data_IF_820316777385
#
_entry.id   IF_820316777385
#
_cell.length_a   1.000
_cell.length_b   1.000
_cell.length_c   1.000
_cell.angle_alpha   90.00
_cell.angle_beta   90.00
_cell.angle_gamma   90.00
#
_symmetry.space_group_name_H-M   'P 1'
#
loop_
_entity.id
_entity.type
_entity.pdbx_description
1 polymer ?
#
# COMPACT_ATOMS: atom_id res chain seq x y z
N UNK A 1 10.35 27.68 -8.27
CA UNK A 1 9.92 26.81 -7.63
C UNK A 1 10.04 26.57 -6.02
N UNK A 2 9.15 26.62 -5.53
CA UNK A 2 9.25 26.34 -4.12
C UNK A 2 9.17 24.85 -3.36
N UNK A 3 10.20 24.00 -2.96
CA UNK A 3 10.34 22.99 -2.25
C UNK A 3 10.47 22.72 -1.45
N UNK A 4 10.10 23.57 -0.14
CA UNK A 4 10.24 23.93 1.27
C UNK A 4 8.82 23.17 1.75
N UNK A 5 8.68 22.19 2.33
CA UNK A 5 7.39 21.97 3.10
C UNK A 5 6.68 23.03 3.67
N UNK A 6 5.51 22.89 3.95
CA UNK A 6 4.88 24.24 4.54
C UNK A 6 4.83 23.53 6.00
N UNK A 7 4.25 24.34 6.94
CA UNK A 7 4.37 24.19 8.69
C UNK A 7 4.21 22.53 8.95
N UNK A 8 2.79 22.66 8.76
CA UNK A 8 1.70 21.38 8.62
C UNK A 8 2.41 20.23 8.30
N UNK A 9 3.06 19.98 6.99
CA UNK A 9 4.04 19.29 6.40
C UNK A 9 5.29 18.70 7.36
N UNK A 10 5.38 19.66 7.86
CA UNK A 10 7.05 19.54 8.81
C UNK A 10 6.65 19.01 9.81
N UNK A 11 5.63 19.04 10.63
CA UNK A 11 4.54 19.26 11.83
C UNK A 11 4.29 17.71 11.53
N UNK A 12 3.22 17.39 10.42
CA UNK A 12 3.23 16.03 10.18
C UNK A 12 4.43 15.03 10.03
N UNK A 13 5.47 15.32 9.61
CA UNK A 13 6.93 14.76 9.31
C UNK A 13 7.24 14.42 11.04
N UNK A 14 7.52 14.95 11.45
CA UNK A 14 7.99 15.64 13.16
C UNK A 14 6.79 14.30 13.66
N UNK A 15 5.78 14.14 13.51
CA UNK A 15 4.85 13.42 14.17
C UNK A 15 4.94 12.01 13.82
N UNK A 16 5.24 11.56 12.86
CA UNK A 16 5.22 10.16 11.97
C UNK A 16 6.82 9.76 12.06
N UNK A 17 7.76 10.86 12.89
CA UNK A 17 9.03 10.37 12.97
C UNK A 17 9.22 10.04 14.10
N UNK A 18 8.60 10.42 15.19
CA UNK A 18 8.29 10.33 16.75
C UNK A 18 7.87 9.14 16.86
N UNK A 19 6.58 8.52 16.15
CA UNK A 19 6.15 7.60 16.26
C UNK A 19 6.63 6.32 15.89
N UNK A 20 7.66 6.42 14.79
CA UNK A 20 8.40 5.50 14.43
C UNK A 20 9.55 5.05 15.36
N UNK A 21 9.97 6.15 16.25
CA UNK A 21 11.07 6.05 16.78
C UNK A 21 10.88 5.21 18.18
N UNK A 22 9.62 5.72 18.70
CA UNK A 22 8.89 5.13 20.18
C UNK A 22 8.04 4.38 20.02
N UNK A 23 7.01 3.84 18.87
CA UNK A 23 6.22 2.87 19.29
C UNK A 23 6.71 1.92 17.92
N UNK A 24 7.20 2.13 16.83
CA UNK A 24 7.73 1.27 16.09
C UNK A 24 9.13 1.21 15.58
N UNK A 25 10.18 0.54 16.18
CA UNK A 25 11.55 0.29 16.22
C UNK A 25 11.81 -1.03 15.74
N UNK A 26 12.71 -1.04 15.08
CA UNK A 26 13.12 -2.24 14.22
C UNK A 26 12.80 -3.47 15.45
N UNK A 27 12.78 -3.74 16.53
CA UNK A 27 12.75 -4.95 17.44
C UNK A 27 11.22 -4.87 17.26
N UNK A 28 10.20 -4.09 17.38
CA UNK A 28 9.46 -4.46 17.47
C UNK A 28 8.54 -4.67 16.22
N UNK A 29 8.95 -4.46 14.90
CA UNK A 29 8.63 -5.08 13.59
C UNK A 29 9.36 -6.30 13.63
N UNK A 30 10.61 -6.64 14.15
CA UNK A 30 11.11 -7.89 14.07
C UNK A 30 10.24 -8.72 15.08
N UNK A 31 9.78 -8.36 15.56
CA UNK A 31 9.04 -9.71 16.75
C UNK A 31 7.54 -9.72 16.16
N UNK A 32 7.07 -8.73 15.03
CA UNK A 32 5.50 -8.96 14.16
C UNK A 32 6.36 -10.26 13.45
N UNK A 33 7.32 -10.07 12.48
CA UNK A 33 7.95 -10.46 11.46
C UNK A 33 7.98 -12.04 11.98
N UNK A 34 8.19 -12.45 12.92
CA UNK A 34 8.56 -13.79 13.95
C UNK A 34 7.51 -13.70 14.61
N UNK A 35 6.09 -13.40 14.10
CA UNK A 35 5.17 -13.86 15.14
C UNK A 35 4.36 -14.65 13.85
N UNK A 36 3.14 -15.03 14.21
CA UNK A 36 2.16 -15.36 13.05
C UNK A 36 1.29 -14.23 12.84
N UNK A 37 1.53 -13.21 12.84
CA UNK A 37 0.80 -12.05 12.46
C UNK A 37 1.47 -11.60 10.95
N UNK A 38 0.20 -10.42 10.06
CA UNK A 38 0.86 -9.92 9.44
C UNK A 38 1.33 -8.61 9.39
N UNK A 39 0.66 -7.92 10.28
CA UNK A 39 0.87 -6.85 11.03
C UNK A 39 0.54 -6.56 12.47
N UNK A 40 1.41 -5.18 12.60
CA UNK A 40 0.63 -4.80 14.13
C UNK A 40 -0.80 -4.42 14.53
N UNK A 41 -1.63 -5.12 15.03
CA UNK A 41 -3.08 -4.26 15.03
C UNK A 41 -2.49 -3.00 15.80
N UNK A 42 -2.23 -2.78 17.26
CA UNK A 42 -2.28 -1.95 18.03
C UNK A 42 -1.33 -0.59 17.10
N UNK A 43 -0.41 -0.89 16.50
CA UNK A 43 0.34 -0.15 15.26
C UNK A 43 -0.97 0.88 14.35
N UNK A 44 -1.82 0.08 13.84
CA UNK A 44 -2.86 -0.03 13.00
C UNK A 44 -3.73 0.89 13.62
N UNK A 45 -3.98 0.40 14.80
CA UNK A 45 -5.21 1.27 15.87
C UNK A 45 -4.65 2.30 15.70
N UNK A 46 -3.12 2.99 16.18
CA UNK A 46 -2.75 4.48 16.41
C UNK A 46 -2.49 4.53 15.23
N UNK A 47 -2.56 4.19 14.00
CA UNK A 47 -2.44 5.35 12.71
C UNK A 47 -3.73 5.57 12.60
N UNK A 48 -5.48 4.91 13.30
CA UNK A 48 -6.70 5.36 13.08
C UNK A 48 -6.62 6.58 14.10
N UNK A 49 -5.77 6.22 15.24
CA UNK A 49 -6.14 7.50 16.25
C UNK A 49 -5.73 8.77 15.92
N UNK A 50 -3.96 8.50 15.30
CA UNK A 50 -3.43 10.31 14.55
C UNK A 50 -4.62 10.20 13.25
N UNK A 51 -5.17 10.07 13.02
CA UNK A 51 -6.31 10.18 11.60
C UNK A 51 -5.45 9.77 10.28
N UNK A 52 -3.87 9.15 10.69
CA UNK A 52 -3.58 8.63 9.51
C UNK A 52 -4.26 7.71 8.23
N UNK A 53 -4.79 7.17 8.62
CA UNK A 53 -6.03 6.27 7.97
C UNK A 53 -6.98 6.83 6.99
N UNK A 54 -7.33 8.22 7.75
CA UNK A 54 -8.07 9.28 6.91
C UNK A 54 -7.29 10.26 5.85
N UNK A 55 -6.39 10.48 5.82
CA UNK A 55 -5.23 11.34 5.28
C UNK A 55 -5.96 11.78 4.13
N UNK A 56 -5.75 10.56 3.12
CA UNK A 56 -5.73 10.63 1.63
C UNK A 56 -6.94 10.96 1.07
N UNK A 57 -8.10 10.69 2.17
CA UNK A 57 -10.01 10.81 1.36
C UNK A 57 -10.38 12.27 1.09
N UNK A 58 -11.00 12.49 0.48
CA UNK A 58 -12.09 13.52 0.44
C UNK A 58 -12.97 14.37 1.79
N UNK A 59 -12.97 14.88 2.14
CA UNK A 59 -13.95 15.15 2.57
C UNK A 59 -15.34 15.14 2.82
N UNK A 60 -15.64 14.66 2.06
CA UNK A 60 -16.85 14.12 1.94
C UNK A 60 -17.23 12.99 1.83
N UNK A 61 -15.91 11.92 2.35
CA UNK A 61 -16.03 10.51 2.47
C UNK A 61 -15.86 10.40 4.12
N UNK A 62 -15.12 11.72 5.22
CA UNK A 62 -14.65 11.72 6.21
C UNK A 62 -13.26 12.04 6.25
N UNK A 63 -12.23 12.34 5.00
CA UNK A 63 -11.35 12.65 5.02
C UNK A 63 -10.78 13.67 5.57
N UNK A 64 -9.41 14.35 5.41
CA UNK A 64 -8.68 15.12 5.12
C UNK A 64 -8.37 15.91 4.27
N UNK A 65 -8.31 15.28 2.59
CA UNK A 65 -8.21 15.76 1.57
C UNK A 65 -6.93 16.63 1.44
N UNK A 66 -6.10 15.46 2.05
CA UNK A 66 -4.28 15.23 1.80
C UNK A 66 -3.95 15.18 0.69
N UNK A 67 -2.78 15.49 -0.30
CA UNK A 67 -2.44 15.10 -1.79
C UNK A 67 -1.17 14.10 -1.27
N UNK A 68 -0.73 14.20 -2.49
CA UNK A 68 0.29 13.42 -2.68
C UNK A 68 2.06 13.26 -2.00
N UNK A 69 1.76 14.63 -1.46
CA UNK A 69 2.67 15.00 -0.85
C UNK A 69 2.89 14.65 0.73
N UNK A 70 1.89 14.94 1.25
CA UNK A 70 1.58 14.44 2.46
C UNK A 70 1.99 13.11 2.78
N UNK A 71 1.64 12.03 1.57
CA UNK A 71 1.43 10.59 1.30
C UNK A 71 3.00 10.37 0.87
N UNK A 72 4.06 11.32 0.63
CA UNK A 72 5.68 10.88 0.40
C UNK A 72 5.56 11.26 1.47
N UNK A 73 5.43 12.07 2.50
CA UNK A 73 5.91 12.44 3.41
C UNK A 73 6.18 11.01 4.43
N UNK A 74 4.52 10.61 4.38
CA UNK A 74 4.39 9.57 5.19
C UNK A 74 5.09 7.99 4.74
N UNK A 75 5.08 7.79 3.77
CA UNK A 75 6.32 6.79 2.76
C UNK A 75 7.47 6.88 3.40
N UNK A 76 8.26 8.02 2.98
CA UNK A 76 9.62 8.30 3.44
C UNK A 76 10.00 8.00 4.57
N UNK A 77 9.40 8.21 5.63
CA UNK A 77 9.28 8.43 7.13
C UNK A 77 9.16 6.53 7.42
N UNK A 78 7.64 5.77 6.71
CA UNK A 78 7.58 4.38 7.14
C UNK A 78 8.48 3.74 6.17
N UNK A 79 9.60 4.28 5.38
CA UNK A 79 10.72 3.12 4.64
C UNK A 79 11.88 3.75 5.73
N UNK A 80 11.78 4.70 6.28
CA UNK A 80 13.09 4.33 7.15
C UNK A 80 13.20 3.63 8.37
N UNK A 81 11.89 3.23 8.58
CA UNK A 81 11.32 2.21 9.67
C UNK A 81 10.79 0.87 9.71
N UNK A 82 10.72 0.80 7.97
CA UNK A 82 10.53 -0.81 7.42
C UNK A 82 8.64 -1.20 7.30
N UNK A 83 8.15 -0.28 8.05
CA UNK A 83 6.88 -0.40 8.12
C UNK A 83 6.05 -1.00 7.50
N UNK A 84 5.42 -2.16 8.19
CA UNK A 84 4.89 -3.46 7.15
C UNK A 84 3.49 -3.28 6.89
N UNK A 85 3.23 -2.59 8.32
CA UNK A 85 0.89 -2.38 8.21
C UNK A 85 0.37 -2.06 6.33
N UNK A 86 -0.63 -2.55 6.69
CA UNK A 86 -1.03 -2.73 5.19
C UNK A 86 -1.74 -1.09 4.62
N UNK A 87 -1.07 0.04 4.67
CA UNK A 87 -1.62 1.00 4.18
C UNK A 87 -1.50 1.31 2.78
N UNK A 88 -0.92 0.82 1.94
CA UNK A 88 -0.17 0.97 0.69
C UNK A 88 -1.88 -0.10 -0.08
N UNK A 89 -2.26 -1.04 0.70
CA UNK A 89 -3.23 -1.57 -0.31
C UNK A 89 -4.49 -1.93 0.34
N UNK A 90 -4.64 -1.15 1.33
CA UNK A 90 -6.01 -0.15 1.93
C UNK A 90 -6.03 1.05 1.77
N UNK A 91 -5.30 2.01 2.25
CA UNK A 91 -5.83 2.95 1.82
C UNK A 91 -5.33 3.89 0.52
N UNK A 92 -4.08 3.18 -0.18
CA UNK A 92 -3.51 4.23 -1.06
C UNK A 92 -3.94 3.27 -2.39
N UNK A 93 -4.26 1.80 -2.27
CA UNK A 93 -4.78 1.49 -3.56
C UNK A 93 -6.56 1.29 -3.62
N UNK A 94 -6.88 0.42 -2.88
CA UNK A 94 -8.24 0.28 -3.08
C UNK A 94 -9.20 1.44 -2.28
N UNK A 95 -8.96 1.87 -0.78
CA UNK A 95 -9.34 3.21 -0.69
C UNK A 95 -9.01 4.35 -1.77
N UNK A 96 -8.30 4.22 -2.15
CA UNK A 96 -8.62 5.67 -3.45
C UNK A 96 -9.59 5.28 -4.19
N UNK A 97 -9.28 4.41 -4.89
CA UNK A 97 -10.62 3.50 -5.59
C UNK A 97 -11.97 4.03 -5.25
N UNK A 98 -12.31 3.72 -4.53
CA UNK A 98 -13.62 4.02 -3.97
C UNK A 98 -14.22 5.28 -3.54
N UNK A 99 -13.38 5.76 -2.92
CA UNK A 99 -13.55 7.60 -2.67
C UNK A 99 -13.33 8.49 -3.80
N UNK A 100 -12.46 8.36 -4.67
CA UNK A 100 -13.15 8.52 -6.40
C UNK A 100 -13.88 7.79 -7.23
N UNK A 101 -14.66 6.78 -6.92
CA UNK A 101 -15.98 6.43 -7.59
C UNK A 101 -16.79 7.21 -7.31
N UNK A 102 -18.17 6.94 -8.15
CA UNK A 102 -19.24 6.89 -7.85
C UNK A 102 -20.35 5.68 -7.05
N UNK A 103 -19.56 4.36 -6.00
CA UNK A 103 -19.75 3.78 -5.75
C UNK A 103 -20.99 4.00 -4.49
N UNK A 104 -22.45 3.65 -4.89
CA UNK A 104 -23.04 4.28 -3.84
C UNK A 104 -22.60 3.86 -2.42
N UNK A 105 -22.10 2.71 -1.75
CA UNK A 105 -21.49 2.32 -0.65
C UNK A 105 -20.10 2.80 -0.26
N UNK A 106 -19.63 3.51 -1.12
CA UNK A 106 -18.35 3.88 -0.69
C UNK A 106 -17.87 4.80 0.91
N UNK A 107 -18.96 5.67 0.58
CA UNK A 107 -19.22 6.19 2.56
C UNK A 107 -18.61 5.48 3.63
N UNK A 108 -19.61 4.02 3.38
CA UNK A 108 -19.57 3.47 4.66
C UNK A 108 -17.79 2.05 4.78
N UNK A 109 -18.11 2.01 3.49
CA UNK A 109 -16.40 1.41 3.12
C UNK A 109 -15.26 2.06 3.88
N UNK A 110 -15.03 3.58 3.55
CA UNK A 110 -14.27 4.00 3.70
C UNK A 110 -13.95 4.46 5.22
N UNK A 111 -15.46 4.88 5.46
CA UNK A 111 -15.31 4.69 7.03
C UNK A 111 -14.89 3.64 7.78
N UNK A 112 -15.24 2.44 7.28
CA UNK A 112 -14.93 1.54 7.86
C UNK A 112 -13.10 1.00 7.94
N UNK A 113 -12.28 1.66 6.72
CA UNK A 113 -11.28 1.79 6.48
C UNK A 113 -10.59 2.94 7.33
N UNK A 114 -11.11 4.26 7.36
CA UNK A 114 -10.26 5.46 8.40
C UNK A 114 -10.57 4.76 9.74
N UNK A 115 -11.30 4.13 10.50
CA UNK A 115 -11.66 3.46 12.09
C UNK A 115 -10.33 2.22 11.66
N UNK A 116 -10.03 1.81 10.70
CA UNK A 116 -8.89 0.36 11.18
C UNK A 116 -9.44 -0.71 11.26
N UNK A 117 -11.28 -0.32 11.41
CA UNK A 117 -11.92 -1.76 11.38
C UNK A 117 -12.50 -2.54 10.24
N UNK A 118 -11.94 -2.30 8.82
CA UNK A 118 -12.05 -3.05 7.81
C UNK A 118 -10.64 -3.05 6.89
N UNK A 119 -10.51 -3.63 6.22
CA UNK A 119 -9.62 -4.14 5.32
C UNK A 119 -9.78 -4.55 4.34
N UNK A 120 -9.38 -3.47 3.09
CA UNK A 120 -10.12 -3.86 1.58
C UNK A 120 -8.48 -3.99 1.08
N UNK A 121 -8.63 -4.95 -0.09
CA UNK A 121 -7.62 -5.04 -1.08
C UNK A 121 -7.90 -4.92 -2.55
N UNK A 122 -6.89 -4.64 -3.48
CA UNK A 122 -6.95 -4.78 -4.63
C UNK A 122 -6.57 -5.43 -5.81
N UNK A 123 -7.38 -6.41 -6.37
CA UNK A 123 -7.01 -7.98 -6.98
C UNK A 123 -7.10 -7.37 -8.21
N UNK A 124 -5.77 -6.91 -8.71
CA UNK A 124 -5.50 -6.86 -10.26
C UNK A 124 -4.72 -7.60 -11.26
N UNK A 125 -3.40 -8.04 -10.32
CA UNK A 125 -2.38 -8.66 -11.65
C UNK A 125 -2.71 -10.07 -11.63
N UNK A 126 -2.82 -10.28 -12.96
CA UNK A 126 -2.53 -11.86 -13.28
C UNK A 126 -1.57 -12.45 -13.74
N UNK A 127 -1.13 -13.78 -13.13
CA UNK A 127 0.05 -14.99 -13.97
C UNK A 127 0.28 -14.10 -14.95
N UNK A 128 -0.48 -14.26 -16.22
CA UNK A 128 -0.53 -13.95 -17.49
C UNK A 128 -0.09 -12.46 -18.29
N UNK A 129 -0.46 -11.77 -17.64
CA UNK A 129 -0.78 -10.34 -17.95
C UNK A 129 -0.25 -9.46 -16.72
N UNK A 130 0.68 -10.03 -16.39
CA UNK A 130 1.22 -8.76 -15.01
C UNK A 130 1.49 -7.57 -15.33
N UNK A 131 2.05 -7.30 -16.58
CA UNK A 131 2.13 -5.65 -16.76
C UNK A 131 0.89 -5.04 -17.74
N UNK A 132 0.09 -5.80 -18.19
CA UNK A 132 -0.96 -5.61 -19.07
C UNK A 132 -2.29 -5.63 -18.36
N UNK A 133 -2.62 -5.04 -16.83
CA UNK A 133 -3.54 -5.05 -16.14
C UNK A 133 -5.17 -4.51 -16.38
N UNK A 134 -4.93 -3.78 -17.60
CA UNK A 134 -6.48 -3.33 -18.22
C UNK A 134 -6.53 -4.25 -19.51
N UNK A 135 -6.30 -5.70 -19.66
CA UNK A 135 -6.41 -6.21 -20.03
C UNK A 135 -6.40 -7.69 -19.23
N UNK A 136 -7.24 -7.68 -18.29
CA UNK A 136 -7.77 -8.94 -17.32
C UNK A 136 -8.13 -10.31 -18.18
N UNK A 137 -7.76 -11.43 -18.00
CA UNK A 137 -8.20 -12.92 -18.60
C UNK A 137 -9.55 -12.89 -17.28
N UNK A 138 -9.51 -12.96 -16.22
CA UNK A 138 -10.96 -12.41 -14.78
C UNK A 138 -12.27 -12.34 -15.88
N UNK A 139 -13.21 -12.98 -15.76
CA UNK A 139 -14.21 -12.48 -16.79
C UNK A 139 -15.67 -12.44 -15.61
N UNK A 140 -16.56 -11.88 -16.44
CA UNK A 140 -17.90 -11.96 -15.69
C UNK A 140 -18.65 -12.40 -16.93
N UNK A 141 -19.33 -13.73 -16.54
CA UNK A 141 -19.97 -14.56 -17.93
C UNK A 141 -21.59 -13.62 -17.93
N UNK A 142 -22.28 -14.05 -19.01
CA UNK A 142 -23.79 -13.69 -18.78
C UNK A 142 -24.60 -13.36 -18.22
N UNK A 143 -24.89 -14.95 -17.30
CA UNK A 143 -25.06 -15.38 -16.08
C UNK A 143 -24.41 -14.59 -14.66
N UNK A 144 -24.06 -13.40 -15.42
CA UNK A 144 -23.28 -12.67 -13.90
C UNK A 144 -21.82 -13.54 -12.98
N UNK A 145 -21.87 -14.63 -13.50
CA UNK A 145 -20.56 -15.06 -12.51
C UNK A 145 -19.51 -14.82 -12.62
N UNK A 146 -18.52 -14.48 -12.09
CA UNK A 146 -16.98 -14.14 -11.98
C UNK A 146 -16.48 -15.76 -11.96
N UNK A 147 -15.41 -15.48 -12.71
CA UNK A 147 -14.47 -16.48 -12.80
C UNK A 147 -13.10 -16.29 -13.41
N UNK A 148 -11.69 -16.71 -12.64
CA UNK A 148 -10.68 -16.27 -13.15
C UNK A 148 -9.80 -16.10 -12.01
N UNK A 149 -8.76 -16.12 -12.03
CA UNK A 149 -7.44 -16.02 -10.55
C UNK A 149 -6.64 -15.00 -10.88
N UNK A 150 -6.47 -14.07 -9.64
CA UNK A 150 -5.77 -12.79 -8.93
C UNK A 150 -4.62 -13.05 -8.51
N UNK A 151 -3.03 -13.04 -8.86
CA UNK A 151 -1.91 -12.99 -8.01
C UNK A 151 -1.52 -11.58 -7.33
N UNK A 152 -0.73 -11.97 -6.08
CA UNK A 152 -0.34 -10.89 -5.93
C UNK A 152 -1.23 -9.72 -5.31
N UNK A 153 -1.97 -10.16 -4.50
CA UNK A 153 -3.07 -9.45 -4.20
C UNK A 153 -2.16 -9.29 -2.60
N UNK A 154 -1.85 -7.87 -2.59
CA UNK A 154 -1.35 -7.48 -1.08
C UNK A 154 -2.49 -7.08 0.39
N UNK A 155 -1.98 -7.65 0.90
CA UNK A 155 -2.98 -8.22 2.29
C UNK A 155 -4.13 -8.75 2.16
N UNK A 156 -4.06 -9.19 0.97
CA UNK A 156 -5.70 -10.05 0.83
C UNK A 156 -6.18 -10.79 1.85
N UNK A 157 -5.32 -11.72 2.43
CA UNK A 157 -5.83 -12.76 3.53
C UNK A 157 -6.36 -11.61 4.61
N UNK A 158 -6.24 -10.53 4.75
CA UNK A 158 -6.85 -10.09 5.96
C UNK A 158 -8.49 -8.98 5.30
N UNK A 159 -8.17 -9.02 4.24
CA UNK A 159 -9.60 -8.11 3.39
C UNK A 159 -10.89 -8.82 3.45
N UNK A 160 -11.67 -8.01 4.23
CA UNK A 160 -12.96 -8.15 4.12
C UNK A 160 -13.93 -8.65 2.66
N UNK A 161 -13.18 -7.44 1.84
CA UNK A 161 -13.68 -7.76 0.39
C UNK A 161 -12.60 -7.19 -0.92
N UNK A 162 -12.66 -7.45 -1.55
CA UNK A 162 -11.93 -7.05 -2.59
C UNK A 162 -12.54 -6.49 -4.20
N UNK A 163 -11.85 -5.22 -4.30
CA UNK A 163 -11.76 -4.75 -5.84
C UNK A 163 -11.53 -5.73 -6.77
N UNK A 164 -11.58 -6.01 -7.44
CA UNK A 164 -11.26 -7.07 -8.65
C UNK A 164 -11.56 -6.63 -9.68
N UNK A 165 -10.50 -6.41 -10.65
CA UNK A 165 -11.00 -6.30 -11.87
C UNK A 165 -10.85 -7.17 -13.08
N UNK A 166 -12.08 -7.46 -14.03
CA UNK A 166 -12.78 -8.18 -14.44
C UNK A 166 -12.94 -7.27 -16.10
N UNK A 167 -13.69 -8.33 -17.03
CA UNK A 167 -14.27 -7.67 -18.29
C UNK A 167 -16.03 -8.47 -18.38
N UNK A 168 -16.41 -8.06 -18.63
CA UNK A 168 -17.75 -8.52 -18.83
C UNK A 168 -17.98 -7.97 -20.62
N UNK A 169 -17.91 -8.40 -21.75
CA UNK A 169 -18.59 -8.43 -22.80
C UNK A 169 -17.61 -7.31 -23.46
N UNK A 170 -16.27 -7.42 -22.92
CA UNK A 170 -15.14 -6.74 -23.83
C UNK A 170 -15.25 -5.42 -22.91
N UNK A 171 -16.10 -5.07 -21.97
CA UNK A 171 -15.68 -3.76 -21.20
C UNK A 171 -15.62 -4.25 -19.82
N UNK A 172 -14.00 -3.42 -19.63
CA UNK A 172 -13.39 -3.40 -18.74
C UNK A 172 -14.25 -2.80 -17.19
N UNK A 173 -14.40 -3.87 -15.68
CA UNK A 173 -14.97 -3.29 -14.81
C UNK A 173 -14.44 -3.51 -13.44
N UNK A 174 -14.30 -2.39 -12.34
CA UNK A 174 -13.96 -3.12 -11.31
C UNK A 174 -14.83 -3.47 -10.49
N UNK A 175 -15.00 -4.76 -9.69
CA UNK A 175 -16.26 -4.77 -8.90
C UNK A 175 -15.45 -5.66 -7.73
N UNK A 176 -16.89 -5.21 -6.96
CA UNK A 176 -16.85 -5.14 -5.33
C UNK A 176 -16.70 -6.52 -4.64
N UNK A 177 -16.26 -7.96 -4.36
CA UNK A 177 -16.59 -9.10 -3.43
C UNK A 177 -16.17 -9.15 -2.54
N UNK A 178 -16.77 -9.85 -1.41
CA UNK A 178 -16.71 -10.45 -0.61
C UNK A 178 -15.93 -11.71 -0.51
N UNK A 179 -14.92 -11.60 0.43
CA UNK A 179 -13.96 -12.40 0.47
C UNK A 179 -14.54 -13.82 0.80
N UNK A 180 -15.70 -13.79 1.40
CA UNK A 180 -16.20 -15.06 2.00
C UNK A 180 -17.32 -15.19 1.15
N UNK A 181 -17.53 -14.77 -0.47
CA UNK A 181 -18.53 -15.43 -1.16
C UNK A 181 -18.49 -16.63 -1.72
N UNK A 182 -19.78 -17.13 -1.99
CA UNK A 182 -19.23 -18.63 -2.54
C UNK A 182 -18.33 -18.79 -3.43
N UNK A 183 -17.69 -19.72 -3.71
CA UNK A 183 -17.00 -19.72 -5.26
C UNK A 183 -15.19 -18.83 -5.37
N UNK A 184 -15.07 -18.23 -3.58
CA UNK A 184 -13.31 -17.27 -3.68
C UNK A 184 -12.85 -18.31 -2.73
N UNK A 185 -11.88 -18.48 -2.81
CA UNK A 185 -10.88 -19.31 -2.30
C UNK A 185 -9.42 -18.63 -2.61
N UNK A 186 -8.36 -18.49 -1.88
CA UNK A 186 -7.11 -18.10 -1.70
C UNK A 186 -6.61 -18.59 -1.05
N UNK A 187 -4.71 -18.75 -1.31
CA UNK A 187 -3.62 -18.97 -0.78
C UNK A 187 -2.74 -17.76 -0.38
N UNK A 188 -1.90 -18.33 0.45
CA UNK A 188 -1.76 -16.80 1.13
C UNK A 188 0.09 -17.29 1.17
N UNK A 189 0.81 -16.07 1.02
CA UNK A 189 2.30 -16.55 1.17
C UNK A 189 2.95 -14.90 1.77
N UNK A 190 4.02 -14.67 1.80
CA UNK A 190 4.85 -13.59 2.22
C UNK A 190 5.71 -13.24 1.29
N UNK A 191 6.37 -11.81 0.74
CA UNK A 191 6.51 -11.55 0.05
C UNK A 191 8.70 -11.31 0.72
N UNK A 192 9.41 -10.77 0.12
CA UNK A 192 10.27 -10.94 0.55
C UNK A 192 11.02 -9.96 1.62
N UNK A 193 9.73 -8.49 1.51
CA UNK A 193 9.94 -8.11 2.56
C UNK A 193 8.76 -7.91 3.84
N UNK A 194 8.51 -9.73 3.67
CA UNK A 194 7.98 -9.81 4.61
C UNK A 194 6.08 -9.07 4.52
N UNK A 195 5.53 -8.89 3.67
CA UNK A 195 4.15 -8.22 3.71
C UNK A 195 3.61 -9.30 3.05
N UNK A 196 2.56 -9.63 3.58
CA UNK A 196 1.87 -10.71 3.40
C UNK A 196 0.91 -10.60 2.00
N UNK A 197 0.63 -11.26 1.07
CA UNK A 197 0.26 -11.49 0.15
C UNK A 197 -0.58 -12.81 -0.08
N UNK A 198 -2.08 -12.94 -0.60
CA UNK A 198 -2.91 -13.99 -1.61
C UNK A 198 -3.07 -14.00 -2.91
N UNK A 199 -2.79 -15.18 -3.79
CA UNK A 199 -3.53 -15.77 -4.44
C UNK A 199 -4.93 -15.88 -4.65
N UNK A 200 -5.72 -15.18 -5.34
CA UNK A 200 -7.32 -15.44 -5.28
C UNK A 200 -7.54 -16.19 -6.32
N UNK A 201 -9.04 -17.49 -6.65
CA UNK A 201 -9.40 -17.99 -7.04
C UNK A 201 -10.82 -17.88 -7.29
N UNK A 202 -12.05 -17.34 -8.46
CA UNK A 202 -12.81 -17.21 -8.30
C UNK A 202 -13.75 -18.29 -9.39
N UNK A 203 -14.96 -19.15 -8.90
CA UNK A 203 -15.28 -20.16 -9.46
C UNK A 203 -16.91 -19.89 -9.19
N UNK A 204 -17.12 -19.24 -10.13
CA UNK A 204 -18.38 -18.43 -10.63
C UNK A 204 -19.48 -18.04 -9.48
N UNK A 205 -18.83 -17.19 -9.12
CA UNK A 205 -19.19 -16.15 -8.05
C UNK A 205 -20.08 -15.31 -8.59
N UNK A 206 -21.14 -15.27 -8.04
CA UNK A 206 -22.63 -14.13 -8.09
C UNK A 206 -21.99 -13.06 -7.98
N UNK A 207 -21.98 -11.86 -8.85
CA UNK A 207 -22.25 -10.39 -9.07
C UNK A 207 -23.43 -9.94 -9.78
N UNK A 208 -23.71 -9.33 -8.85
CA UNK A 208 -25.10 -8.37 -8.73
C UNK A 208 -24.34 -6.90 -9.40
N UNK A 209 -25.40 -5.67 -9.58
CA UNK A 209 -25.06 -4.61 -10.08
C UNK A 209 -24.75 -3.86 -9.42
N UNK A 210 -25.20 -3.78 -8.12
CA UNK A 210 -25.07 -3.24 -6.85
C UNK A 210 -23.19 -3.04 -6.39
N UNK A 211 -22.64 -4.38 -7.29
CA UNK A 211 -21.00 -4.91 -6.72
C UNK A 211 -20.45 -3.85 -8.23
N UNK A 212 -20.78 -3.35 -8.60
CA UNK A 212 -20.52 -3.24 -9.73
C UNK A 212 -19.68 -1.58 -9.41
N UNK A 213 -18.52 -0.93 -8.84
CA UNK A 213 -17.74 0.33 -8.49
C UNK A 213 -17.69 0.94 -9.67
N UNK A 214 -17.29 0.51 -11.04
CA UNK A 214 -16.97 1.33 -12.20
C UNK A 214 -16.94 0.86 -13.70
N UNK A 215 -17.23 0.59 -14.39
CA UNK A 215 -17.04 0.49 -15.76
C UNK A 215 -16.14 1.07 -17.25
N UNK A 216 -15.81 0.65 -17.68
CA UNK A 216 -15.43 0.84 -19.31
C UNK A 216 -14.25 2.04 -18.85
N UNK A 217 -14.15 3.37 -19.45
CA UNK A 217 -13.17 3.95 -19.11
C UNK A 217 -12.94 4.54 -17.82
N UNK A 218 -13.47 4.80 -16.96
CA UNK A 218 -14.58 5.22 -15.53
C UNK A 218 -13.19 4.06 -14.58
N UNK A 219 -13.54 2.99 -15.19
CA UNK A 219 -13.40 1.93 -14.18
C UNK A 219 -11.14 1.87 -14.72
N UNK A 220 -11.33 2.12 -15.83
CA UNK A 220 -9.64 1.95 -16.03
C UNK A 220 -8.70 3.54 -15.46
N UNK A 221 -9.39 4.48 -15.36
CA UNK A 221 -8.87 5.65 -15.33
C UNK A 221 -9.13 5.50 -13.49
N UNK A 222 -9.21 5.64 -12.45
CA UNK A 222 -9.62 5.00 -11.10
C UNK A 222 -8.42 4.18 -11.07
N UNK A 223 -8.18 3.07 -11.37
CA UNK A 223 -6.97 2.00 -11.39
C UNK A 223 -6.12 2.49 -11.81
N UNK A 224 -5.55 3.39 -12.90
CA UNK A 224 -4.40 3.75 -13.25
C UNK A 224 -4.08 5.04 -12.43
N UNK A 225 -5.03 5.67 -11.65
CA UNK A 225 -4.68 7.30 -10.55
C UNK A 225 -3.97 6.60 -9.42
N UNK A 226 -4.81 5.09 -9.42
CA UNK A 226 -4.79 4.03 -7.88
C UNK A 226 -3.20 4.08 -7.99
N UNK A 227 -2.94 3.12 -8.84
CA UNK A 227 -1.27 2.36 -9.71
C UNK A 227 -0.35 3.70 -9.53
N UNK A 228 -0.75 4.71 -10.09
CA UNK A 228 0.14 6.60 -10.12
C UNK A 228 0.81 6.73 -9.02
N UNK A 229 -0.22 7.03 -7.78
CA UNK A 229 -0.42 7.01 -6.12
C UNK A 229 0.87 6.07 -5.50
N UNK A 230 0.43 4.51 -6.17
CA UNK A 230 0.60 3.61 -5.21
C UNK A 230 2.64 3.44 -5.62
N UNK A 231 2.59 4.32 -6.79
CA UNK A 231 4.36 4.15 -7.66
C UNK A 231 4.81 5.67 -6.95
N UNK A 232 4.45 6.15 -6.40
CA UNK A 232 4.74 7.28 -5.87
C UNK A 232 5.04 7.86 -4.24
N UNK A 233 4.20 6.64 -3.93
CA UNK A 233 4.21 6.00 -2.05
C UNK A 233 5.54 5.01 -2.09
N UNK A 234 5.22 3.92 -2.98
CA UNK A 234 6.51 3.28 -3.00
C UNK A 234 7.54 3.59 -3.55
N UNK A 235 7.93 4.52 -4.39
CA UNK A 235 9.37 5.16 -4.24
C UNK A 235 9.68 6.25 -3.33
N UNK A 236 8.78 7.14 -2.65
CA UNK A 236 9.28 7.59 -1.34
C UNK A 236 9.40 6.58 0.00
N UNK A 237 9.00 5.44 0.07
CA UNK A 237 9.42 4.53 1.00
C UNK A 237 10.86 3.97 0.92
N UNK A 238 10.73 3.82 -0.71
CA UNK A 238 12.66 3.35 -1.02
C UNK A 238 13.59 4.52 -0.54
N UNK A 239 13.24 5.91 -0.78
CA UNK A 239 13.65 6.63 -0.59
C UNK A 239 14.08 6.95 0.72
N UNK A 240 13.07 6.25 1.65
CA UNK A 240 13.53 6.19 3.27
C UNK A 240 14.13 5.34 3.89
N UNK A 241 14.38 4.16 2.91
CA UNK A 241 15.04 3.30 3.45
C UNK A 241 16.31 3.26 2.63
N UNK A 242 16.92 4.12 1.87
CA UNK A 242 17.94 4.37 1.20
C UNK A 242 18.90 5.00 2.42
N UNK A 243 17.72 6.73 2.96
CA UNK A 243 18.56 7.30 3.69
C UNK A 243 18.82 6.55 4.74
N UNK A 244 17.86 5.61 5.51
CA UNK A 244 18.59 4.81 6.61
C UNK A 244 19.77 3.90 6.42
N UNK A 245 19.58 3.31 5.26
CA UNK A 245 20.85 2.73 4.98
C UNK A 245 22.22 3.63 4.92
N UNK A 246 22.07 4.90 4.24
CA UNK A 246 22.94 5.91 4.19
C UNK A 246 23.30 6.46 5.64
N UNK A 247 22.71 6.83 6.65
CA UNK A 247 22.83 7.29 8.63
C UNK A 247 23.79 5.51 8.68
N UNK A 248 22.75 4.56 8.61
CA UNK A 248 23.60 3.40 9.89
C UNK A 248 24.89 3.41 8.56
N UNK A 249 25.50 3.64 7.51
CA UNK A 249 26.27 3.09 6.71
C UNK A 249 27.43 4.20 7.46
N UNK A 250 27.04 5.34 7.44
CA UNK A 250 28.16 6.50 7.55
C UNK A 250 28.31 6.21 9.60
N UNK A 251 27.42 5.89 10.11
CA UNK A 251 27.82 5.75 11.45
C UNK A 251 28.70 4.42 11.57
N UNK A 252 28.45 4.04 11.02
CA UNK A 252 29.17 2.27 11.29
C UNK A 252 30.87 2.49 10.95
N UNK A 253 31.02 3.21 9.25
CA UNK A 253 32.43 3.49 9.47
C UNK A 253 33.51 4.83 10.30
N UNK A 254 32.40 5.35 11.08
CA UNK A 254 32.85 6.19 11.93
C UNK A 254 33.35 5.46 13.36
N UNK A 255 32.52 4.28 13.79
CA UNK A 255 32.81 3.29 14.73
C UNK A 255 33.53 2.48 14.63
N UNK A 256 33.86 1.87 13.03
CA UNK A 256 34.45 0.62 12.80
C UNK A 256 36.17 1.10 12.53
N UNK A 257 37.04 0.39 13.07
CA UNK A 257 38.26 0.81 13.49
C UNK A 257 39.14 -0.04 12.76
N UNK A 258 40.02 0.08 11.73
CA UNK A 258 40.69 -0.88 11.09
C UNK A 258 42.45 -0.15 10.76
N UNK A 259 43.60 -0.74 11.23
CA UNK A 259 44.99 -0.29 10.89
C UNK A 259 44.64 1.51 12.07
N UNK A 260 44.54 1.15 13.00
CA UNK A 260 44.76 1.89 13.98
C UNK A 260 43.73 3.28 13.71
N UNK A 261 42.52 3.40 13.11
CA UNK A 261 42.09 4.57 13.22
C UNK A 261 40.50 3.80 12.25
N UNK A 262 39.57 5.08 12.52
CA UNK A 262 37.91 4.76 11.99
C UNK A 262 38.32 4.65 10.49
N UNK A 263 37.17 3.66 9.74
CA UNK A 263 37.73 3.70 8.20
C UNK A 263 36.46 4.69 7.93
N UNK A 264 35.99 5.36 8.11
CA UNK A 264 35.69 7.02 7.72
C UNK A 264 37.53 7.71 7.22
N UNK A 265 38.03 7.65 8.04
CA UNK A 265 39.22 8.66 7.31
C UNK A 265 39.72 7.84 5.76
N UNK A 266 39.62 6.98 5.42
CA UNK A 266 40.29 7.02 4.23
C UNK A 266 39.60 6.95 3.36
N UNK A 267 40.61 7.61 1.89
CA UNK A 267 40.26 8.46 1.27
C UNK A 267 39.24 8.02 0.69
N UNK A 268 39.49 6.75 0.06
CA UNK A 268 38.82 5.80 -0.54
C UNK A 268 37.28 6.07 -0.47
N UNK A 269 36.40 5.88 0.79
CA UNK A 269 35.27 5.99 1.53
C UNK A 269 34.98 7.10 1.46
N UNK A 270 35.89 8.14 1.20
CA UNK A 270 35.51 9.41 1.07
C UNK A 270 35.00 10.19 -0.22
N UNK A 271 35.74 9.36 -1.04
CA UNK A 271 35.44 9.69 -2.35
C UNK A 271 34.63 9.07 -3.49
N UNK A 272 34.09 7.31 -2.83
CA UNK A 272 33.68 6.45 -3.74
C UNK A 272 32.23 7.34 -4.16
N UNK A 273 31.84 7.27 -5.18
CA UNK A 273 30.87 8.05 -5.98
C UNK A 273 31.14 9.26 -6.69
N UNK A 274 32.55 9.83 -6.38
CA UNK A 274 32.66 10.69 -7.33
C UNK A 274 33.29 10.50 -9.00
N UNK A 275 33.83 9.18 -9.25
CA UNK A 275 34.20 9.39 -10.22
C UNK A 275 32.82 8.61 -11.04
N UNK A 276 31.50 8.65 -10.66
CA UNK A 276 30.20 8.47 -11.36
C UNK A 276 29.33 9.74 -11.68
N UNK A 277 30.04 11.12 -11.72
CA UNK A 277 28.89 11.74 -11.54
C UNK A 277 29.90 12.75 -12.22
#
# INVERSE_FOLDING_TARGET
MNLSYTEEQVMLREQIQKFCETEYDFYKREEVVKSDKDFDENAWSLFAEQGWLSMPFSEESGGFGFGPIELSILFEEFGKSLVIEPYLSNIVLAGSILDKSNFEGKVELIEGICSGSSHLSLAYVEAAHSYEYLMPDTNVSEDNKLNGTKTLVLNGKNASKLIVSCVKNDEFKLVLIDTTAEGVSFNTFKTIDEKTCAEFSFENVSIEDADIIASGDEAKNLIIEALNLATLCVSAEAVGCMISCYQKTVQYTKEREQFDQPISNFQVLQQIGRAHV
#
